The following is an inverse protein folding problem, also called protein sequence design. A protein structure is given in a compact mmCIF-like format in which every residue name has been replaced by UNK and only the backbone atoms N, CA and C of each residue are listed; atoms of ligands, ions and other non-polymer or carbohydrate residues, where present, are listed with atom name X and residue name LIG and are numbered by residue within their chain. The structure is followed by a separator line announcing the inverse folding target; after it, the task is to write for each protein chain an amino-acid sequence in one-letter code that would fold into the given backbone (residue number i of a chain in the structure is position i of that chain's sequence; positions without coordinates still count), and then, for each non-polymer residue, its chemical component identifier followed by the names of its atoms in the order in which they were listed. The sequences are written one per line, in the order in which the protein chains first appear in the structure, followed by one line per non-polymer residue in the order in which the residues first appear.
data_IF_864555643578
#
_entry.id   IF_864555643578
#
_cell.length_a   1.000
_cell.length_b   1.000
_cell.length_c   1.000
_cell.angle_alpha   90.00
_cell.angle_beta   90.00
_cell.angle_gamma   90.00
#
_symmetry.space_group_name_H-M   'P 1'
#
loop_
_entity.id
_entity.type
_entity.pdbx_description
1 polymer ?
#
# COMPACT_ATOMS: atom_id res chain seq x y z
N UNK A 1 -11.39 0.18 -0.23
CA UNK A 1 -10.97 -0.24 1.25
C UNK A 1 -9.81 0.10 1.40
N UNK A 2 -9.33 1.20 1.50
CA UNK A 2 -7.58 1.60 1.32
C UNK A 2 -6.80 1.53 2.93
N UNK A 3 -7.74 1.22 3.92
CA UNK A 3 -7.31 1.50 5.34
C UNK A 3 -7.49 -0.02 6.14
N UNK A 4 -7.92 -0.65 5.25
CA UNK A 4 -8.40 -2.12 6.08
C UNK A 4 -8.09 -3.60 5.79
N UNK A 5 -6.76 -3.32 4.85
CA UNK A 5 -6.24 -4.44 4.33
C UNK A 5 -5.89 -4.16 2.24
N UNK A 6 -6.26 -5.43 1.84
CA UNK A 6 -5.64 -5.39 0.38
C UNK A 6 -6.43 -4.45 -0.86
N UNK A 7 -6.52 -3.39 -1.85
CA UNK A 7 -7.29 -2.84 -2.63
C UNK A 7 -7.61 -3.74 -3.13
N UNK A 8 -7.32 -5.23 -3.39
CA UNK A 8 -7.28 -6.19 -4.67
C UNK A 8 -7.90 -5.93 -6.27
N UNK A 9 -9.27 -6.18 -6.74
CA UNK A 9 -9.83 -5.80 -7.86
C UNK A 9 -9.99 -4.22 -7.97
N UNK A 10 -9.64 -3.82 -6.89
CA UNK A 10 -9.94 -1.95 -6.87
C UNK A 10 -8.77 -1.85 -7.25
N UNK A 11 -8.03 -2.22 -7.26
CA UNK A 11 -6.51 -1.04 -7.49
C UNK A 11 -6.37 -1.22 -8.83
N UNK A 12 -6.56 -2.27 -10.01
CA UNK A 12 -6.92 -1.57 -11.27
C UNK A 12 -7.72 -0.91 -11.84
N UNK A 13 -8.87 -0.70 -11.36
CA UNK A 13 -10.12 0.52 -11.35
C UNK A 13 -9.72 1.47 -10.95
N UNK A 14 -8.64 1.80 -9.57
CA UNK A 14 -7.86 3.41 -9.34
C UNK A 14 -7.17 3.43 -10.72
N UNK A 15 -6.01 2.67 -10.71
CA UNK A 15 -4.99 2.70 -11.87
C UNK A 15 -5.82 4.10 -13.01
N UNK A 16 -6.68 3.03 -13.20
CA UNK A 16 -7.26 3.64 -14.83
C UNK A 16 -7.89 5.17 -15.08
N UNK A 17 -7.83 5.72 -13.38
CA UNK A 17 -8.33 6.67 -12.88
C UNK A 17 -7.19 8.07 -12.94
N UNK A 18 -7.57 9.41 -12.99
CA UNK A 18 -7.00 10.53 -12.97
C UNK A 18 -5.82 10.84 -11.88
N UNK A 19 -6.23 10.20 -10.85
CA UNK A 19 -5.34 10.21 -9.48
C UNK A 19 -3.98 10.32 -9.47
N UNK A 20 -3.40 11.06 -8.58
CA UNK A 20 -2.50 10.90 -8.29
C UNK A 20 -1.01 10.40 -7.78
N UNK A 21 -1.76 9.33 -6.86
CA UNK A 21 -1.44 7.98 -6.50
C UNK A 21 -2.26 7.92 -5.31
N UNK A 22 -1.41 6.70 -4.22
CA UNK A 22 -2.98 5.47 -4.35
C UNK A 22 -1.97 5.38 -2.67
N UNK A 23 -2.66 5.28 -1.67
CA UNK A 23 -2.15 4.57 -0.28
C UNK A 23 -2.68 3.38 -0.18
N UNK A 24 -1.63 2.63 0.17
CA UNK A 24 -1.65 1.09 0.38
C UNK A 24 -1.61 0.75 1.90
N UNK A 25 -2.41 -0.08 2.72
CA UNK A 25 -1.99 -1.12 3.89
C UNK A 25 -1.56 -1.99 3.85
N UNK A 26 -0.07 -2.09 4.66
CA UNK A 26 1.06 -2.97 4.40
C UNK A 26 0.87 -3.24 5.79
N UNK A 27 0.21 -2.99 6.60
CA UNK A 27 0.00 -3.82 8.05
C UNK A 27 -1.07 -5.08 7.98
N UNK A 28 -2.35 -4.48 7.38
CA UNK A 28 -3.41 -5.14 7.30
C UNK A 28 -3.69 -5.75 6.06
N UNK A 29 -2.97 -5.07 4.87
CA UNK A 29 -3.34 -5.80 3.76
C UNK A 29 -1.77 -7.11 3.25
N UNK A 30 -1.46 -7.06 1.90
CA UNK A 30 -0.41 -7.39 1.70
C UNK A 30 0.28 -6.74 0.71
N UNK A 31 1.50 -7.14 0.83
CA UNK A 31 2.67 -6.35 -0.22
C UNK A 31 2.30 -6.68 -1.47
N UNK A 32 1.82 -5.39 -2.41
CA UNK A 32 1.63 -5.41 -3.42
C UNK A 32 2.98 -6.05 -4.83
N UNK A 33 2.05 -7.01 -5.72
CA UNK A 33 3.66 -7.52 -6.72
C UNK A 33 4.13 -6.59 -7.25
N UNK A 34 5.11 -6.72 -8.07
CA UNK A 34 5.78 -5.60 -9.03
C UNK A 34 4.98 -5.70 -10.30
N UNK A 35 4.19 -6.36 -10.72
CA UNK A 35 3.02 -6.68 -11.26
C UNK A 35 2.19 -5.52 -11.14
N UNK A 36 1.43 -5.74 -10.43
CA UNK A 36 0.36 -4.64 -9.49
C UNK A 36 0.61 -3.38 -9.84
N UNK A 37 2.36 -2.84 -8.83
CA UNK A 37 3.04 -1.81 -9.18
C UNK A 37 3.02 -1.11 -9.72
N UNK A 38 3.44 -1.78 -11.14
CA UNK A 38 3.56 -1.84 -12.42
C UNK A 38 2.44 -1.09 -13.18
N UNK A 39 1.28 -1.50 -12.74
CA UNK A 39 0.11 -1.21 -13.44
C UNK A 39 -0.04 0.76 -13.11
N UNK A 40 0.37 0.84 -11.76
CA UNK A 40 -0.46 1.86 -11.84
C UNK A 40 0.37 3.11 -12.13
N UNK A 41 1.12 3.04 -13.40
CA UNK A 41 2.08 3.69 -14.41
C UNK A 41 2.48 4.76 -13.92
N UNK A 42 2.87 4.79 -12.67
CA UNK A 42 4.37 5.77 -12.51
C UNK A 42 3.63 6.76 -11.29
N UNK A 43 2.31 6.68 -10.71
CA UNK A 43 1.24 7.20 -10.12
C UNK A 43 2.46 6.99 -8.63
N UNK A 44 2.34 7.23 -7.50
CA UNK A 44 3.39 7.94 -6.70
C UNK A 44 1.94 6.56 -5.51
N UNK A 45 2.67 6.04 -4.95
CA UNK A 45 2.61 5.39 -4.02
C UNK A 45 2.53 5.53 -2.51
N UNK A 46 1.69 5.40 -1.32
CA UNK A 46 1.96 5.62 -0.10
C UNK A 46 1.64 4.56 0.45
N UNK A 47 2.80 4.30 1.12
CA UNK A 47 3.19 3.12 1.88
C UNK A 47 2.77 2.54 3.40
N UNK A 48 1.61 2.37 3.69
CA UNK A 48 1.10 2.00 5.08
C UNK A 48 1.55 1.31 6.12
N UNK A 49 2.82 0.94 6.69
CA UNK A 49 3.45 0.66 7.84
C UNK A 49 3.36 0.42 9.05
N UNK A 50 2.81 1.52 9.32
CA UNK A 50 2.55 1.67 10.36
C UNK A 50 1.11 2.09 11.28
N UNK A 51 0.84 0.71 11.97
CA UNK A 51 -0.35 0.38 12.58
C UNK A 51 -0.71 2.11 13.16
N UNK A 52 -2.05 2.65 12.12
CA UNK A 52 -2.70 3.69 13.23
C UNK A 52 -4.16 3.28 14.17
N UNK A 53 -4.32 1.42 13.84
CA UNK A 53 -4.89 0.89 14.97
C UNK A 53 -4.84 0.36 15.99
N UNK A 54 -3.70 0.57 16.75
CA UNK A 54 -3.02 -0.49 17.42
C UNK A 54 -1.96 0.72 18.43
N UNK A 55 -1.67 0.64 19.38
CA UNK A 55 -0.75 1.14 20.53
C UNK A 55 0.51 0.98 20.49
N UNK A 56 1.03 -0.38 19.85
CA UNK A 56 2.23 -0.94 20.23
C UNK A 56 3.38 -0.28 19.26
N UNK A 57 4.66 0.03 19.71
CA UNK A 57 5.75 0.35 18.81
C UNK A 57 5.67 -0.16 17.25
N UNK A 58 5.73 0.42 16.53
CA UNK A 58 5.95 -0.66 15.17
C UNK A 58 7.63 -0.73 15.36
N UNK A 59 8.13 -2.07 15.14
CA UNK A 59 9.42 -2.66 14.53
C UNK A 59 9.78 -1.55 13.09
N UNK A 60 10.55 -0.40 13.33
CA UNK A 60 11.24 0.33 12.00
C UNK A 60 11.84 -0.67 10.90
N UNK A 61 12.87 -0.97 11.37
CA UNK A 61 13.45 -1.70 10.32
C UNK A 61 12.98 -3.24 10.02
N UNK A 62 11.96 -4.08 10.67
CA UNK A 62 11.10 -4.63 9.83
C UNK A 62 10.20 -4.00 8.72
N UNK A 63 9.82 -2.89 8.90
CA UNK A 63 9.41 -1.64 8.40
C UNK A 63 10.07 -1.24 7.36
N UNK A 64 11.38 -0.92 7.48
CA UNK A 64 12.43 -0.22 6.02
C UNK A 64 12.50 -1.63 5.18
N UNK A 65 12.95 -2.67 5.79
CA UNK A 65 13.23 -3.94 4.89
C UNK A 65 12.27 -4.58 4.34
N UNK A 66 10.41 -3.88 4.21
CA UNK A 66 9.77 -4.05 3.77
C UNK A 66 9.52 -3.16 2.34
N UNK A 67 10.11 -1.99 2.47
CA UNK A 67 9.87 -1.20 1.39
C UNK A 67 10.71 -1.07 0.75
N UNK A 68 12.18 -1.54 1.17
CA UNK A 68 13.39 -1.79 0.14
C UNK A 68 13.24 -2.63 -1.29
#
# INVERSE_FOLDING_TARGET
AGTYGSLGDALPVLAATEIEGVALDLVAGQRPTAQELGSLGGKSVVAGVVSGRNVWRTDLEAALELLE
#
